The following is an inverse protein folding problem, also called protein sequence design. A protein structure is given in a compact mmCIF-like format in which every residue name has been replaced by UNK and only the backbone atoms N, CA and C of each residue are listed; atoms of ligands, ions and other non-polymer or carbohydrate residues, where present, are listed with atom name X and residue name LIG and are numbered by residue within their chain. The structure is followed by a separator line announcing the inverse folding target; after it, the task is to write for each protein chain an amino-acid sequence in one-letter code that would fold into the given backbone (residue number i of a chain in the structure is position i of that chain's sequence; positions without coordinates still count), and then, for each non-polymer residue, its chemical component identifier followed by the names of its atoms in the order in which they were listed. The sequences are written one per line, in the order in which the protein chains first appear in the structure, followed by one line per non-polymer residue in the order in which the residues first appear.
data_IF_908824483411
#
_entry.id   IF_908824483411
#
_cell.length_a   1.000
_cell.length_b   1.000
_cell.length_c   1.000
_cell.angle_alpha   90.00
_cell.angle_beta   90.00
_cell.angle_gamma   90.00
#
_symmetry.space_group_name_H-M   'P 1'
#
loop_
_entity.id
_entity.type
_entity.pdbx_description
1 polymer ?
#
# COMPACT_ATOMS: atom_id res chain seq x y z
N UNK A 1 -18.51 -11.06 -4.44
CA UNK A 1 -17.82 -10.12 -3.68
C UNK A 1 -16.80 -9.78 -4.32
N UNK A 2 -16.50 -8.55 -4.23
CA UNK A 2 -15.05 -8.10 -4.98
C UNK A 2 -13.58 -8.85 -4.48
N UNK A 3 -13.08 -9.80 -4.53
CA UNK A 3 -12.08 -10.14 -4.31
C UNK A 3 -10.58 -9.71 -4.88
N UNK A 4 -9.86 -9.40 -4.26
CA UNK A 4 -8.39 -9.25 -4.71
C UNK A 4 -7.54 -10.14 -4.79
N UNK A 5 -7.31 -10.59 -6.10
CA UNK A 5 -5.69 -11.48 -5.90
C UNK A 5 -4.62 -11.03 -5.78
N UNK A 6 -3.69 -11.24 -5.36
CA UNK A 6 -2.08 -11.29 -5.50
C UNK A 6 -1.67 -12.27 -5.38
N UNK A 7 -0.15 -12.11 -5.65
CA UNK A 7 1.16 -12.86 -5.48
C UNK A 7 2.04 -12.64 -5.06
N UNK A 8 2.84 -13.55 -3.64
CA UNK A 8 4.15 -12.81 -2.93
C UNK A 8 4.42 -13.52 -3.09
N UNK A 9 6.12 -12.99 -3.37
CA UNK A 9 7.24 -14.19 -2.49
C UNK A 9 6.58 -15.19 -1.41
N UNK A 10 7.21 -16.48 -1.81
CA UNK A 10 7.19 -17.67 -1.13
C UNK A 10 8.27 -18.37 -0.69
N UNK A 11 9.14 -18.75 -1.28
CA UNK A 11 10.30 -19.60 -1.63
C UNK A 11 11.62 -18.15 -2.04
N UNK A 12 12.39 -17.81 -1.32
CA UNK A 12 13.23 -16.81 -2.10
C UNK A 12 14.67 -17.50 -1.73
N UNK A 13 15.70 -17.57 -3.06
CA UNK A 13 17.26 -17.85 -3.05
C UNK A 13 17.81 -16.08 -2.74
N UNK A 14 18.79 -16.61 -1.55
CA UNK A 14 19.82 -15.34 -0.97
C UNK A 14 20.99 -15.73 -1.97
N UNK A 15 21.90 -14.53 -1.95
CA UNK A 15 23.29 -15.41 -2.27
C UNK A 15 24.24 -16.53 -1.50
N UNK A 16 24.34 -16.79 -2.34
CA UNK A 16 25.24 -18.10 -2.51
C UNK A 16 24.29 -19.35 -2.51
N UNK A 17 22.69 -19.30 -3.07
CA UNK A 17 21.78 -20.32 -3.02
C UNK A 17 21.50 -20.97 -1.58
N UNK A 18 21.45 -20.05 -0.54
CA UNK A 18 21.10 -20.43 0.23
C UNK A 18 19.30 -19.97 -0.02
N UNK A 19 18.53 -20.89 0.46
CA UNK A 19 17.29 -20.34 0.65
C UNK A 19 16.38 -20.07 1.50
N UNK A 20 15.60 -19.30 1.70
CA UNK A 20 14.71 -19.00 2.56
C UNK A 20 13.02 -18.71 2.73
N UNK A 21 12.31 -19.39 3.38
CA UNK A 21 10.86 -19.27 3.06
C UNK A 21 9.80 -18.50 4.04
N UNK A 22 9.54 -16.99 3.56
CA UNK A 22 9.06 -16.30 3.74
C UNK A 22 7.10 -16.82 4.28
N UNK A 23 6.95 -16.80 5.86
CA UNK A 23 5.46 -17.29 6.19
C UNK A 23 4.71 -16.48 5.75
N UNK A 24 3.45 -16.71 5.82
CA UNK A 24 2.57 -16.14 5.50
C UNK A 24 1.89 -15.59 6.74
N UNK A 25 2.35 -15.04 7.54
CA UNK A 25 2.23 -14.42 8.73
C UNK A 25 3.18 -13.50 9.46
N UNK A 26 4.13 -13.44 8.43
CA UNK A 26 5.85 -12.31 8.34
C UNK A 26 4.74 -11.82 7.20
N UNK A 27 4.58 -12.41 6.34
CA UNK A 27 4.11 -10.83 5.13
C UNK A 27 3.70 -10.33 5.43
N UNK A 28 2.54 -9.53 6.66
CA UNK A 28 2.14 -8.58 6.99
C UNK A 28 3.26 -7.62 7.59
N UNK A 29 4.39 -8.10 8.51
CA UNK A 29 4.79 -7.46 9.42
C UNK A 29 6.00 -7.32 8.62
N UNK A 30 6.42 -8.27 7.98
CA UNK A 30 8.18 -8.11 7.35
C UNK A 30 7.95 -8.18 5.65
N UNK A 31 7.60 -6.29 5.01
CA UNK A 31 7.25 -6.31 4.10
C UNK A 31 8.43 -5.90 3.00
N UNK A 32 9.03 -6.78 1.93
CA UNK A 32 9.53 -7.12 1.22
C UNK A 32 9.75 -5.25 0.78
N UNK A 33 11.07 -5.03 -0.04
CA UNK A 33 11.17 -3.52 -0.38
C UNK A 33 11.82 -3.61 -1.61
N UNK A 34 11.31 -2.60 -2.86
CA UNK A 34 11.71 -2.65 -4.01
C UNK A 34 13.18 -1.64 -4.00
N UNK A 35 14.09 -1.89 -3.96
CA UNK A 35 15.56 -1.11 -4.00
C UNK A 35 15.41 -0.26 -5.26
N UNK A 36 15.65 1.05 -5.43
CA UNK A 36 15.77 1.57 -6.67
C UNK A 36 16.98 2.52 -6.67
N UNK A 37 17.98 2.57 -7.52
CA UNK A 37 19.32 3.66 -7.19
C UNK A 37 18.85 5.00 -7.62
N UNK A 38 17.80 5.34 -8.87
CA UNK A 38 17.62 6.42 -9.67
C UNK A 38 17.10 7.31 -8.54
N UNK A 39 17.07 8.66 -9.21
CA UNK A 39 16.21 10.01 -8.73
C UNK A 39 14.47 9.26 -8.31
N UNK A 40 14.77 10.44 -6.57
CA UNK A 40 13.09 10.03 -6.86
C UNK A 40 11.98 10.81 -7.92
N UNK A 41 12.36 11.92 -8.36
CA UNK A 41 11.49 12.56 -9.23
C UNK A 41 10.79 11.44 -10.50
N UNK A 42 12.55 10.56 -11.02
CA UNK A 42 11.94 9.72 -11.81
C UNK A 42 10.95 8.53 -11.40
N UNK A 43 11.22 8.37 -10.40
CA UNK A 43 9.76 7.28 -9.27
C UNK A 43 8.30 7.69 -9.54
N UNK A 44 8.59 8.75 -8.81
CA UNK A 44 7.16 9.93 -9.17
C UNK A 44 6.77 9.99 -10.19
N UNK A 45 7.50 10.31 -11.26
CA UNK A 45 6.72 10.39 -12.51
C UNK A 45 5.84 9.54 -13.12
N UNK A 46 7.27 8.02 -13.20
CA UNK A 46 6.42 6.78 -13.57
C UNK A 46 5.18 6.13 -12.71
N UNK A 47 5.26 6.94 -11.34
CA UNK A 47 3.75 6.31 -10.54
C UNK A 47 2.74 7.33 -11.12
N UNK A 48 2.34 8.65 -11.05
CA UNK A 48 1.70 9.26 -11.68
C UNK A 48 1.32 9.07 -13.10
N UNK A 49 2.43 8.66 -13.96
CA UNK A 49 2.08 8.38 -15.39
C UNK A 49 0.87 6.86 -15.39
N UNK A 50 1.15 6.11 -14.46
CA UNK A 50 0.45 4.87 -14.17
C UNK A 50 -1.14 5.66 -13.37
N UNK A 51 -1.00 6.81 -13.33
CA UNK A 51 -2.45 7.07 -12.70
C UNK A 51 -2.68 6.85 -11.17
N UNK A 52 -1.55 7.11 -10.52
CA UNK A 52 -1.45 6.99 -8.62
C UNK A 52 -1.37 8.70 -8.40
N UNK A 53 -1.89 8.91 -7.43
CA UNK A 53 -2.36 10.12 -6.79
C UNK A 53 -1.61 10.44 -5.17
N UNK A 54 -1.37 11.40 -5.27
CA UNK A 54 -0.56 11.90 -3.57
C UNK A 54 -1.49 11.89 -2.45
N UNK A 55 -0.88 10.96 -1.61
CA UNK A 55 -1.89 10.70 -0.65
C UNK A 55 -2.36 11.91 0.66
N UNK A 56 -3.44 12.06 0.53
CA UNK A 56 -3.52 13.33 1.33
C UNK A 56 -3.97 12.77 2.98
N UNK A 57 -3.63 13.46 4.07
CA UNK A 57 -3.60 13.53 5.69
C UNK A 57 -3.27 11.93 5.36
N UNK A 58 -1.69 11.90 5.59
CA UNK A 58 -1.30 10.34 5.89
C UNK A 58 -0.11 10.40 6.99
N UNK A 59 -0.37 9.47 7.92
CA UNK A 59 0.42 9.13 8.60
C UNK A 59 1.70 8.95 8.13
N UNK A 60 2.52 9.37 8.05
CA UNK A 60 3.99 9.41 7.23
C UNK A 60 4.94 8.23 8.50
N UNK A 61 5.54 7.39 8.24
CA UNK A 61 6.83 6.92 8.46
C UNK A 61 8.15 7.81 8.37
N UNK A 62 8.77 7.50 9.86
CA UNK A 62 10.07 8.28 10.12
C UNK A 62 10.83 8.49 8.55
N UNK A 63 11.33 7.60 7.39
CA UNK A 63 11.68 7.50 6.87
C UNK A 63 11.57 8.42 5.71
N UNK A 64 10.17 8.30 5.62
CA UNK A 64 9.25 8.56 4.46
C UNK A 64 9.48 9.70 3.21
N UNK A 65 9.69 9.67 2.34
CA UNK A 65 10.22 10.51 1.31
C UNK A 65 9.01 11.34 0.78
N UNK A 66 8.66 12.54 1.40
CA UNK A 66 7.10 13.25 0.94
C UNK A 66 5.96 12.67 1.31
N UNK A 67 5.20 12.65 0.05
CA UNK A 67 3.56 12.00 0.40
C UNK A 67 3.79 10.28 -0.13
N UNK A 68 3.14 9.98 0.37
CA UNK A 68 2.57 8.35 -0.43
C UNK A 68 1.97 8.41 -1.57
N UNK A 69 1.83 7.64 -2.08
CA UNK A 69 1.24 7.59 -3.27
C UNK A 69 -0.14 6.87 -3.06
N UNK A 70 -0.90 6.78 -4.08
CA UNK A 70 -2.80 5.99 -4.25
C UNK A 70 -3.10 6.04 -5.50
N UNK A 71 -3.50 4.64 -5.60
CA UNK A 71 -3.98 4.04 -7.05
C UNK A 71 -5.55 3.46 -6.99
N UNK A 72 -6.45 3.90 -7.01
CA UNK A 72 -7.74 3.26 -6.94
C UNK A 72 -7.88 1.87 -7.81
N UNK A 73 -7.83 0.74 -7.58
CA UNK A 73 -8.20 -0.54 -8.37
C UNK A 73 -9.69 -0.20 -8.37
N UNK A 74 -9.85 -1.94 -8.21
CA UNK A 74 -11.58 -2.31 -8.13
C UNK A 74 -11.79 -1.91 -6.81
N UNK A 75 -13.31 -1.80 -6.74
CA UNK A 75 -13.82 -1.41 -5.54
C UNK A 75 -13.81 -2.36 -4.75
N UNK A 76 -13.63 -2.30 -3.46
CA UNK A 76 -13.26 -1.07 -2.37
C UNK A 76 -11.58 -1.17 -2.51
N UNK A 77 -10.61 -1.47 -3.35
CA UNK A 77 -9.54 -1.86 -3.32
C UNK A 77 -9.10 -0.48 -3.50
N UNK A 78 -7.83 -0.09 -2.87
CA UNK A 78 -6.53 1.34 -3.16
C UNK A 78 -5.05 0.49 -2.72
N UNK A 79 -4.31 0.66 -4.32
CA UNK A 79 -2.90 0.63 -3.90
C UNK A 79 -2.55 2.00 -3.22
N UNK A 80 -1.39 1.38 -2.20
CA UNK A 80 -0.80 2.40 -1.99
C UNK A 80 0.74 2.34 -1.93
N UNK A 81 1.54 3.48 -2.11
CA UNK A 81 3.02 3.04 -2.40
C UNK A 81 3.76 4.22 -1.48
N UNK A 82 4.57 3.77 -0.74
CA UNK A 82 5.68 4.63 0.02
C UNK A 82 7.06 4.79 -0.45
N UNK A 83 7.86 5.83 -0.75
CA UNK A 83 8.90 6.02 -0.35
C UNK A 83 9.60 5.81 0.27
N UNK A 84 10.59 5.12 0.81
CA UNK A 84 11.47 5.62 2.56
C UNK A 84 12.68 5.68 1.53
N UNK A 85 13.74 6.59 2.46
CA UNK A 85 14.84 6.58 1.87
C UNK A 85 15.73 5.76 2.83
N UNK A 86 16.69 5.38 2.68
CA UNK A 86 17.55 4.16 3.12
C UNK A 86 19.11 4.64 2.75
N UNK A 87 19.84 3.91 3.54
CA UNK A 87 21.65 4.23 3.73
C UNK A 87 22.11 4.39 2.27
N UNK A 88 22.98 5.38 1.75
CA UNK A 88 23.66 5.33 0.24
C UNK A 88 22.94 5.99 -1.30
N UNK A 89 21.81 6.60 -0.37
CA UNK A 89 20.49 7.52 -1.36
C UNK A 89 20.06 6.03 -2.14
N UNK A 90 20.01 5.65 -1.65
CA UNK A 90 18.90 4.20 -2.37
C UNK A 90 17.58 4.68 -1.80
N UNK A 91 16.43 4.06 -2.83
CA UNK A 91 14.57 4.65 -2.26
C UNK A 91 14.55 3.10 -2.38
N UNK A 92 13.67 2.71 -0.92
CA UNK A 92 12.85 1.70 -0.99
C UNK A 92 11.66 2.47 -1.23
N UNK A 93 11.09 1.15 -2.07
CA UNK A 93 9.90 1.45 -2.11
C UNK A 93 8.85 -0.10 -1.79
N UNK A 94 7.40 0.80 -1.06
CA UNK A 94 6.94 -0.41 -0.23
C UNK A 94 5.54 -0.24 -0.71
N UNK A 95 4.75 -1.16 -1.36
CA UNK A 95 3.59 -0.95 -1.52
C UNK A 95 2.58 -2.24 -0.90
N UNK A 96 1.65 -1.59 -0.87
CA UNK A 96 0.43 -2.41 -0.48
C UNK A 96 -1.00 -1.94 -0.52
N UNK A 97 -2.02 -3.10 -0.93
CA UNK A 97 -3.30 -3.04 -1.11
C UNK A 97 -4.16 -3.38 0.03
N UNK A 98 -4.94 -2.10 0.15
CA UNK A 98 -5.84 -1.88 1.54
C UNK A 98 -6.99 -1.66 0.55
N UNK A 99 -8.06 -1.14 1.85
CA UNK A 99 -9.35 -1.17 1.63
C UNK A 99 -9.33 0.48 1.38
N UNK A 100 -9.74 1.51 0.30
CA UNK A 100 -9.42 3.01 0.32
C UNK A 100 -10.06 3.47 1.20
N UNK A 101 -9.26 4.57 1.32
CA UNK A 101 -9.38 5.60 2.55
C UNK A 101 -10.85 6.21 2.68
N UNK A 102 -11.17 6.41 1.64
CA UNK A 102 -12.77 6.68 1.51
C UNK A 102 -13.94 6.08 2.26
N UNK A 103 -13.57 4.96 1.97
CA UNK A 103 -14.49 4.00 3.14
C UNK A 103 -13.73 4.26 4.44
N UNK A 104 -14.91 3.95 5.62
CA UNK A 104 -14.29 3.87 6.99
C UNK A 104 -13.99 2.21 7.42
N UNK A 105 -14.00 1.20 6.45
CA UNK A 105 -14.12 0.24 6.86
C UNK A 105 -12.31 -0.34 6.84
N UNK A 106 -11.34 1.39 6.04
CA UNK A 106 -10.29 1.38 6.04
C UNK A 106 -9.21 1.19 7.34
N UNK A 107 -10.23 1.87 8.67
CA UNK A 107 -9.55 1.58 9.81
C UNK A 107 -9.13 0.74 10.20
N UNK A 108 -10.36 -0.60 10.00
CA UNK A 108 -9.42 -1.58 10.47
C UNK A 108 -10.02 -3.20 9.65
N UNK A 109 -9.04 -2.30 8.21
CA UNK A 109 -8.94 -3.32 6.73
C UNK A 109 -7.79 -4.33 6.83
N UNK A 110 -7.99 -5.26 6.22
CA UNK A 110 -6.93 -6.09 6.40
C UNK A 110 -5.71 -5.27 4.89
N UNK A 111 -4.78 -5.17 5.09
CA UNK A 111 -4.07 -4.78 4.16
C UNK A 111 -2.87 -6.32 3.76
N UNK A 112 -2.48 -6.27 2.24
CA UNK A 112 -1.76 -6.97 1.75
C UNK A 112 -0.48 -6.16 1.15
N UNK A 113 0.88 -6.62 1.43
CA UNK A 113 1.87 -5.84 0.55
C UNK A 113 2.05 -6.62 -0.77
N UNK A 114 2.40 -5.56 -1.97
CA UNK A 114 2.38 -6.05 -3.07
C UNK A 114 3.98 -5.87 -3.87
N UNK A 115 4.16 -6.42 -4.81
CA UNK A 115 5.48 -6.14 -5.02
C UNK A 115 5.51 -6.22 -6.56
N UNK A 116 4.79 -7.29 -6.83
CA UNK A 116 5.14 -7.95 -8.39
C UNK A 116 4.15 -6.68 -8.92
N UNK A 117 3.12 -5.94 -8.51
CA UNK A 117 2.27 -4.59 -9.30
C UNK A 117 3.12 -3.66 -9.28
N UNK A 118 4.35 -3.42 -8.20
CA UNK A 118 5.33 -2.13 -8.71
C UNK A 118 6.14 -2.58 -9.51
N UNK A 119 6.92 -4.05 -9.85
CA UNK A 119 7.74 -3.72 -10.66
C UNK A 119 7.55 -4.32 -11.73
N UNK A 120 5.93 -4.42 -12.27
CA UNK A 120 5.50 -4.00 -13.39
C UNK A 120 5.63 -2.35 -14.46
N UNK A 121 5.22 -2.00 -13.25
CA UNK A 121 5.53 -0.31 -13.52
C UNK A 121 6.93 -0.13 -13.38
N UNK A 122 7.74 -0.32 -12.91
CA UNK A 122 9.51 -0.49 -12.67
C UNK A 122 9.83 -0.84 -13.96
N UNK A 123 9.89 -2.10 -14.46
CA UNK A 123 10.00 -2.57 -15.73
C UNK A 123 9.15 -1.68 -16.86
N UNK A 124 8.56 -1.59 -16.57
CA UNK A 124 8.02 -0.72 -17.71
C UNK A 124 8.31 0.58 -18.30
N UNK A 125 8.91 1.50 -17.09
CA UNK A 125 9.07 2.72 -17.19
C UNK A 125 11.03 2.35 -17.28
N UNK A 126 11.36 1.23 -17.41
CA UNK A 126 13.04 1.28 -17.19
C UNK A 126 13.63 1.30 -16.00
N UNK A 127 13.13 0.93 -15.08
CA UNK A 127 14.05 1.39 -14.17
C UNK A 127 14.29 0.25 -13.31
N UNK A 128 15.50 0.06 -12.91
CA UNK A 128 16.25 -0.51 -12.33
C UNK A 128 16.04 -1.06 -10.88
N UNK A 129 15.83 -1.96 -10.20
CA UNK A 129 15.66 -2.43 -8.93
C UNK A 129 15.92 -3.58 -8.27
N UNK A 130 16.14 -3.72 -7.46
CA UNK A 130 16.57 -5.24 -6.97
C UNK A 130 15.43 -5.20 -5.13
N UNK A 131 15.16 -6.65 -5.49
CA UNK A 131 14.39 -7.15 -4.02
C UNK A 131 14.93 -6.84 -2.88
N UNK A 132 14.95 -6.54 -1.83
CA UNK A 132 15.47 -6.08 -0.31
C UNK A 132 14.40 -7.03 0.50
N UNK A 133 15.44 -7.66 1.70
CA UNK A 133 14.29 -8.18 2.86
C UNK A 133 14.96 -7.44 4.25
N UNK A 134 13.82 -7.00 4.52
CA UNK A 134 14.34 -6.13 5.47
C UNK A 134 15.00 -6.99 6.96
N UNK A 135 14.26 -7.73 7.02
CA UNK A 135 14.83 -8.60 8.29
C UNK A 135 15.91 -9.53 8.54
N UNK A 136 16.34 -9.77 7.06
CA UNK A 136 17.54 -10.76 6.67
C UNK A 136 18.81 -10.13 6.64
N UNK A 137 18.16 -8.44 5.98
CA UNK A 137 19.42 -7.30 5.66
C UNK A 137 20.23 -8.11 4.29
N UNK A 138 19.57 -8.70 3.65
CA UNK A 138 19.84 -8.96 2.54
C UNK A 138 18.93 -8.93 1.23
N UNK A 139 19.44 -9.05 -0.25
CA UNK A 139 19.02 -8.93 -1.33
C UNK A 139 18.31 -10.49 -1.80
N UNK A 140 17.45 -10.43 -2.60
CA UNK A 140 17.02 -11.28 -2.94
C UNK A 140 17.47 -11.68 -4.05
N UNK A 141 17.84 -13.01 -4.97
CA UNK A 141 18.43 -12.98 -5.97
C UNK A 141 17.52 -13.45 -7.27
N UNK A 142 16.53 -14.49 -6.54
CA UNK A 142 15.52 -15.37 -7.51
C UNK A 142 14.84 -15.39 -6.69
N UNK A 143 13.20 -15.91 -7.11
CA UNK A 143 12.02 -15.91 -6.41
C UNK A 143 11.58 -17.39 -7.33
N UNK A 144 11.35 -18.42 -6.21
CA UNK A 144 11.19 -19.63 -6.71
C UNK A 144 10.01 -19.87 -6.55
N UNK A 145 8.53 -19.62 -5.84
CA UNK A 145 7.45 -19.76 -5.56
C UNK A 145 6.87 -18.71 -5.14
N UNK A 146 5.62 -18.52 -5.34
CA UNK A 146 4.47 -17.63 -4.37
C UNK A 146 3.86 -17.72 -4.01
N UNK A 147 3.07 -17.22 -2.88
CA UNK A 147 2.41 -17.34 -2.05
C UNK A 147 1.00 -16.73 -3.11
N UNK A 148 -0.25 -17.20 -3.14
CA UNK A 148 -1.31 -16.76 -3.42
C UNK A 148 -1.81 -16.25 -2.59
N UNK A 149 -2.39 -14.92 -2.39
CA UNK A 149 -2.95 -14.23 -1.24
C UNK A 149 -4.46 -13.52 -1.76
N UNK A 150 -5.13 -13.53 -1.18
CA UNK A 150 -6.53 -12.99 -1.68
C UNK A 150 -7.33 -12.28 -0.63
N UNK A 151 -7.12 -10.97 -1.19
CA UNK A 151 -7.96 -10.06 0.04
C UNK A 151 -9.24 -10.57 0.18
N UNK A 152 -10.18 -10.69 0.96
CA UNK A 152 -11.38 -10.70 0.94
C UNK A 152 -12.16 -8.80 1.52
N UNK A 153 -13.16 -8.52 0.69
CA UNK A 153 -14.12 -7.36 0.94
C UNK A 153 -14.87 -7.43 2.22
N UNK A 154 -14.60 -6.37 2.83
CA UNK A 154 -15.76 -7.05 4.20
C UNK A 154 -17.35 -7.24 3.63
N UNK A 155 -18.19 -7.53 4.86
CA UNK A 155 -19.24 -8.07 4.84
C UNK A 155 -20.35 -7.16 4.41
N UNK A 156 -19.94 -5.73 5.15
CA UNK A 156 -20.87 -4.64 4.90
C UNK A 156 -20.20 -4.40 3.58
N UNK A 157 -21.23 -3.60 2.89
CA UNK A 157 -20.90 -2.44 1.41
C UNK A 157 -19.89 -1.48 2.11
N UNK A 158 -18.84 -0.83 1.28
CA UNK A 158 -17.65 0.19 1.89
C UNK A 158 -18.60 1.18 1.76
N UNK A 159 -18.60 1.90 2.85
CA UNK A 159 -19.38 3.25 3.37
C UNK A 159 -18.49 4.24 3.57
N UNK A 160 -18.84 4.98 2.26
CA UNK A 160 -18.19 6.71 2.25
C UNK A 160 -18.26 7.38 2.99
N UNK A 161 -16.56 7.68 4.04
CA UNK A 161 -17.08 8.84 5.52
C UNK A 161 -17.45 10.05 4.83
N UNK A 162 -18.33 10.67 3.53
CA UNK A 162 -18.82 11.65 3.20
C UNK A 162 -19.96 11.38 3.81
N UNK A 163 -20.92 10.32 3.60
CA UNK A 163 -22.15 10.24 4.25
C UNK A 163 -22.41 10.19 5.59
N UNK A 164 -21.35 9.55 6.53
CA UNK A 164 -21.49 9.46 7.93
C UNK A 164 -21.10 11.20 8.72
N UNK A 165 -19.96 11.67 7.74
CA UNK A 165 -19.89 13.22 8.27
C UNK A 165 -21.16 14.36 7.64
N UNK A 166 -21.79 13.81 6.59
CA UNK A 166 -23.10 14.61 6.37
C UNK A 166 -24.03 13.91 7.22
N UNK A 167 -24.12 12.96 8.19
CA UNK A 167 -25.13 12.71 8.85
C UNK A 167 -25.13 13.26 10.18
N UNK A 168 -23.73 13.11 10.75
CA UNK A 168 -23.61 13.87 12.09
C UNK A 168 -23.70 15.31 11.99
N UNK A 169 -23.53 15.92 10.92
CA UNK A 169 -23.51 17.18 10.77
C UNK A 169 -24.95 18.02 10.78
N UNK A 170 -25.74 17.15 10.43
CA UNK A 170 -27.37 17.53 10.42
C UNK A 170 -27.80 16.71 11.34
N UNK A 171 -27.19 16.19 12.25
CA UNK A 171 -28.22 15.59 13.85
C UNK A 171 -27.02 16.51 14.55
N UNK A 172 -26.22 17.56 14.41
CA UNK A 172 -25.53 18.34 15.39
C UNK A 172 -26.34 19.39 15.02
N UNK A 173 -27.02 19.60 13.85
CA UNK A 173 -27.10 21.11 13.38
C UNK A 173 -28.90 21.00 14.06
N UNK A 174 -29.36 20.26 14.14
CA UNK A 174 -31.07 19.56 14.96
C UNK A 174 -31.18 20.03 15.84
N UNK A 175 -30.12 19.10 16.67
CA UNK A 175 -29.73 19.47 18.37
C UNK A 175 -29.59 20.72 18.34
N UNK A 176 -28.85 21.07 17.68
CA UNK A 176 -28.50 22.90 17.97
C UNK A 176 -29.60 23.89 18.17
N UNK A 177 -30.52 23.70 16.84
CA UNK A 177 -31.73 24.77 16.61
C UNK A 177 -33.03 24.22 17.65
N UNK A 178 -32.96 22.65 18.17
CA UNK A 178 -33.45 22.19 19.17
C UNK A 178 -32.70 22.57 20.57
N UNK A 179 -32.05 22.82 20.98
CA UNK A 179 -31.07 23.48 22.19
C UNK A 179 -31.50 25.05 22.55
N UNK A 180 -31.35 25.74 20.67
CA UNK A 180 -31.47 27.33 21.18
C UNK A 180 -32.92 27.90 20.82
N UNK A 181 -33.84 26.92 21.16
CA UNK A 181 -35.31 27.02 20.80
C UNK A 181 -36.12 27.50 19.03
N UNK A 182 -35.18 27.58 18.06
CA UNK A 182 -35.40 27.48 16.85
C UNK A 182 -36.58 26.61 16.36
N UNK A 183 -36.68 25.20 16.87
CA UNK A 183 -37.48 24.25 16.52
C UNK A 183 -37.85 23.39 18.17
#
# INVERSE_FOLDING_TARGET
MSEFLTSYPKTISIVKGLQNFIRKEEIQLDQLSLMVKTKKDEIVKALMLEGFKLVKLENRKPTQIGHGFSKRLTKPWEMHVRLLEMQQGLIAIQAEVEISRRYIQHIRSVRSPVIYEIESILKKHRIEYQIWHAKLKQYITNVIDNHQITLNAPRLPPIPWKHMVGSLVILSLVYLAKFVGVL
#
